data_IF_061617265458
#
_entry.id   IF_061617265458
#
_cell.length_a   1.000
_cell.length_b   1.000
_cell.length_c   1.000
_cell.angle_alpha   90.00
_cell.angle_beta   90.00
_cell.angle_gamma   90.00
#
_symmetry.space_group_name_H-M   'P 1'
#
loop_
_entity.id
_entity.type
_entity.pdbx_description
1 polymer ?
#
# COMPACT_ATOMS: atom_id res chain seq x y z
N UNK A 1 21.83 18.28 -11.12
CA UNK A 1 21.13 17.13 -11.60
C UNK A 1 19.62 17.04 -10.71
N UNK A 2 18.82 18.06 -11.93
CA UNK A 2 17.31 17.73 -11.69
C UNK A 2 16.71 16.65 -11.60
N UNK A 3 16.22 16.34 -10.23
CA UNK A 3 15.20 15.18 -10.38
C UNK A 3 14.37 15.34 -11.59
N UNK A 4 13.78 14.00 -12.34
CA UNK A 4 13.45 14.12 -12.94
C UNK A 4 12.15 12.46 -12.29
N UNK A 5 11.05 12.76 -13.01
CA UNK A 5 10.05 11.72 -12.48
C UNK A 5 10.68 10.42 -13.11
N UNK A 6 11.68 9.82 -14.00
CA UNK A 6 11.84 8.58 -14.04
C UNK A 6 13.25 8.15 -13.21
N UNK A 7 13.78 9.29 -12.59
CA UNK A 7 14.31 9.14 -11.25
C UNK A 7 13.78 8.76 -9.89
N UNK A 8 12.69 9.04 -10.03
CA UNK A 8 11.94 8.65 -8.79
C UNK A 8 10.60 7.48 -8.86
N UNK A 9 11.10 6.89 -10.19
CA UNK A 9 10.21 5.58 -10.13
C UNK A 9 8.96 6.18 -11.60
N UNK A 10 8.72 6.59 -11.64
CA UNK A 10 7.51 6.97 -12.35
C UNK A 10 7.84 6.54 -13.59
N UNK A 11 7.13 5.74 -14.60
CA UNK A 11 7.07 5.64 -15.91
C UNK A 11 6.50 7.34 -16.63
N UNK A 12 7.03 7.11 -17.98
CA UNK A 12 6.33 8.22 -19.01
C UNK A 12 4.88 8.02 -19.04
N UNK A 13 3.72 7.02 -19.18
CA UNK A 13 2.80 6.84 -18.93
C UNK A 13 1.86 7.46 -17.48
N UNK A 14 2.41 7.15 -16.23
CA UNK A 14 2.58 8.18 -14.89
C UNK A 14 2.68 9.54 -15.23
N UNK A 15 3.57 9.81 -15.52
CA UNK A 15 3.87 11.28 -15.62
C UNK A 15 2.38 12.18 -16.48
N UNK A 16 2.71 11.48 -17.60
CA UNK A 16 1.72 11.86 -18.79
C UNK A 16 0.15 12.00 -18.41
N UNK A 17 -0.11 11.16 -17.24
CA UNK A 17 -1.51 10.86 -16.29
C UNK A 17 -1.60 12.10 -15.47
N UNK A 18 -0.53 12.20 -14.56
CA UNK A 18 -0.11 13.23 -13.61
C UNK A 18 -0.20 14.69 -14.12
N UNK A 19 0.28 14.96 -15.53
CA UNK A 19 -0.03 16.00 -15.96
C UNK A 19 -1.30 16.53 -16.61
N UNK A 20 -2.46 15.36 -17.07
CA UNK A 20 -3.22 15.80 -17.16
C UNK A 20 -4.58 16.14 -16.10
N UNK A 21 -3.85 15.29 -15.13
CA UNK A 21 -4.84 15.15 -14.06
C UNK A 21 -4.76 16.66 -12.95
N UNK A 22 -3.42 16.84 -13.25
CA UNK A 22 -3.29 18.53 -12.90
C UNK A 22 -3.47 19.57 -13.53
N UNK A 23 -3.62 19.43 -14.56
CA UNK A 23 -3.52 20.68 -15.75
C UNK A 23 -2.63 21.34 -15.95
N UNK A 24 -1.33 21.19 -15.11
CA UNK A 24 -0.05 21.54 -15.62
C UNK A 24 0.86 20.75 -14.64
N UNK A 25 1.97 21.34 -14.90
CA UNK A 25 3.56 20.67 -14.42
C UNK A 25 3.57 20.50 -12.68
N UNK A 26 3.52 19.45 -12.28
CA UNK A 26 3.63 19.01 -10.77
C UNK A 26 5.35 20.01 -10.46
N UNK A 27 5.21 20.47 -9.31
CA UNK A 27 6.50 20.96 -8.06
C UNK A 27 7.10 19.46 -8.04
N UNK A 28 8.40 19.90 -7.21
CA UNK A 28 9.07 18.41 -7.01
C UNK A 28 8.07 17.62 -5.62
N UNK A 29 7.77 18.40 -4.87
CA UNK A 29 7.20 17.90 -3.80
C UNK A 29 5.56 16.94 -4.37
N UNK A 30 5.29 17.58 -5.02
CA UNK A 30 4.02 16.82 -5.53
C UNK A 30 4.49 15.99 -6.32
N UNK A 31 5.22 16.03 -7.41
CA UNK A 31 5.67 14.86 -8.54
C UNK A 31 6.35 13.70 -7.43
N UNK A 32 6.87 13.94 -5.71
CA UNK A 32 7.43 13.35 -5.22
C UNK A 32 6.34 12.54 -4.58
N UNK A 33 5.42 12.61 -3.98
CA UNK A 33 3.83 12.56 -3.97
C UNK A 33 3.59 11.27 -4.66
N UNK A 34 3.12 12.10 -6.01
CA UNK A 34 2.62 10.91 -6.66
C UNK A 34 2.97 10.12 -7.11
N UNK A 35 4.67 9.67 -6.95
CA UNK A 35 5.90 8.32 -7.24
C UNK A 35 5.87 8.10 -6.16
N UNK A 36 5.41 7.64 -4.67
CA UNK A 36 5.27 6.74 -3.80
C UNK A 36 4.09 6.14 -3.69
N UNK A 37 3.01 7.46 -3.97
CA UNK A 37 1.54 6.70 -3.73
C UNK A 37 1.24 5.76 -5.05
N UNK A 38 1.90 6.04 -6.14
CA UNK A 38 1.36 5.20 -6.90
C UNK A 38 2.88 4.27 -7.13
N UNK A 39 3.39 4.04 -6.17
CA UNK A 39 4.43 2.38 -6.13
C UNK A 39 3.51 1.52 -5.91
N UNK A 40 4.00 0.17 -5.91
CA UNK A 40 3.31 -1.09 -6.24
C UNK A 40 3.43 -1.26 -4.80
N UNK A 41 4.00 -0.58 -3.91
CA UNK A 41 3.97 -0.97 -2.69
C UNK A 41 2.09 -0.60 -1.92
N UNK A 42 2.26 0.47 -2.77
CA UNK A 42 1.05 1.85 -2.21
C UNK A 42 -0.28 1.58 -2.86
N UNK A 43 0.16 1.19 -3.77
CA UNK A 43 -1.02 0.92 -5.30
C UNK A 43 -1.44 0.05 -5.52
N UNK A 44 -0.63 -1.32 -4.86
CA UNK A 44 -0.64 -2.69 -5.58
C UNK A 44 -1.36 -2.47 -6.80
N UNK A 45 -0.82 -1.83 -7.94
CA UNK A 45 -1.23 -1.74 -9.53
C UNK A 45 -1.27 -2.81 -10.17
N UNK A 46 -0.27 -4.02 -10.11
CA UNK A 46 -0.14 -5.32 -10.70
C UNK A 46 -1.18 -6.38 -9.64
N UNK A 47 -1.16 -6.35 -8.52
CA UNK A 47 -1.56 -7.24 -8.13
C UNK A 47 -3.29 -7.27 -7.53
N UNK A 48 -3.71 -5.44 -7.60
CA UNK A 48 -4.95 -5.33 -7.18
C UNK A 48 -6.25 -6.37 -8.40
N UNK A 49 -6.10 -5.72 -9.29
CA UNK A 49 -6.78 -7.00 -9.99
C UNK A 49 -7.11 -8.20 -9.93
N UNK A 50 -6.11 -8.94 -9.62
CA UNK A 50 -6.11 -10.48 -9.06
C UNK A 50 -6.64 -10.65 -7.70
N UNK A 51 -6.15 -9.90 -6.67
CA UNK A 51 -6.92 -9.47 -5.64
C UNK A 51 -8.33 -9.86 -5.28
N UNK A 52 -8.71 -9.28 -5.93
CA UNK A 52 -10.55 -9.11 -6.20
C UNK A 52 -11.21 -10.13 -6.85
N UNK A 53 -10.73 -11.10 -7.43
CA UNK A 53 -10.97 -12.94 -7.36
C UNK A 53 -11.25 -13.40 -5.83
N UNK A 54 -10.63 -12.91 -5.08
CA UNK A 54 -10.69 -14.08 -3.69
C UNK A 54 -12.49 -13.76 -3.19
N UNK A 55 -12.53 -14.95 -2.45
CA UNK A 55 -14.26 -14.48 -1.73
C UNK A 55 -13.46 -13.86 -0.33
N UNK A 56 -14.66 -12.45 -0.08
CA UNK A 56 -14.59 -11.54 0.75
C UNK A 56 -15.37 -11.35 1.79
N UNK A 57 -16.63 -12.30 1.46
CA UNK A 57 -17.53 -12.71 2.18
C UNK A 57 -18.16 -13.41 3.08
N UNK A 58 -18.35 -13.68 4.21
CA UNK A 58 -19.33 -15.18 4.79
C UNK A 58 -19.86 -14.42 5.95
N UNK A 59 -20.77 -15.00 6.60
CA UNK A 59 -21.49 -14.57 7.66
C UNK A 59 -21.02 -14.49 9.15
N UNK A 60 -19.65 -14.58 9.37
CA UNK A 60 -19.10 -14.24 10.25
C UNK A 60 -18.12 -13.15 9.99
N UNK A 61 -18.09 -12.52 8.41
CA UNK A 61 -16.86 -11.46 8.47
C UNK A 61 -17.43 -10.28 9.13
N UNK A 62 -17.40 -9.79 9.82
CA UNK A 62 -17.68 -7.96 10.29
C UNK A 62 -16.93 -7.06 9.84
N UNK A 63 -15.55 -7.34 8.93
CA UNK A 63 -15.12 -6.32 8.14
C UNK A 63 -14.66 -7.14 7.31
N UNK A 64 -14.55 -7.02 6.14
CA UNK A 64 -13.28 -7.45 4.93
C UNK A 64 -12.67 -6.88 4.71
N UNK A 65 -11.89 -6.83 3.31
CA UNK A 65 -10.78 -5.78 3.16
C UNK A 65 -11.62 -4.30 2.56
N UNK A 66 -10.69 -3.34 2.72
CA UNK A 66 -10.63 -2.33 2.96
C UNK A 66 -10.22 -0.98 3.58
N UNK A 67 -10.07 -1.48 5.06
CA UNK A 67 -9.68 -1.28 6.44
C UNK A 67 -8.19 -1.29 6.55
N UNK A 68 -7.75 -1.20 7.80
CA UNK A 68 -6.48 -1.24 8.42
C UNK A 68 -6.51 -3.19 8.74
N UNK A 69 -7.15 -3.43 9.23
CA UNK A 69 -7.53 -5.26 9.31
C UNK A 69 -8.36 -5.61 9.23
N UNK A 70 -8.57 -6.98 9.39
CA UNK A 70 -9.87 -8.31 8.97
C UNK A 70 -10.53 -8.07 10.50
N UNK A 71 -11.80 -8.33 10.60
CA UNK A 71 -12.59 -8.76 11.92
C UNK A 71 -13.26 -9.89 11.42
N UNK A 72 -13.48 -10.68 12.56
CA UNK A 72 -14.14 -12.16 12.41
C UNK A 72 -14.85 -12.13 13.90
N UNK A 73 -16.39 -12.42 13.49
CA UNK A 73 -17.27 -12.73 15.02
C UNK A 73 -16.64 -14.38 15.50
N UNK A 74 -16.51 -14.50 16.91
CA UNK A 74 -15.95 -15.69 17.00
C UNK A 74 -17.47 -16.00 17.97
N UNK A 75 -18.41 -15.42 18.22
CA UNK A 75 -19.33 -15.54 19.00
C UNK A 75 -19.55 -14.89 20.41
N UNK A 76 -19.80 -14.61 21.86
CA UNK A 76 -19.91 -14.67 22.75
C UNK A 76 -19.98 -13.46 22.93
N UNK A 77 -20.58 -12.09 21.50
CA UNK A 77 -20.17 -10.67 21.62
C UNK A 77 -18.84 -11.07 21.18
N UNK A 78 -18.06 -11.43 21.42
CA UNK A 78 -16.72 -11.32 21.00
C UNK A 78 -16.25 -11.24 19.37
N UNK A 79 -15.24 -10.81 18.91
CA UNK A 79 -14.86 -10.62 17.68
C UNK A 79 -13.09 -10.54 17.46
N UNK A 80 -12.20 -11.27 16.60
CA UNK A 80 -10.90 -11.29 15.98
C UNK A 80 -10.55 -9.98 15.72
N UNK A 81 -9.65 -9.37 15.22
CA UNK A 81 -8.92 -8.44 14.20
C UNK A 81 -7.40 -8.81 14.02
N UNK A 82 -7.37 -9.18 13.37
CA UNK A 82 -6.05 -9.52 12.68
C UNK A 82 -5.63 -9.11 11.24
N UNK A 83 -4.38 -8.81 10.83
CA UNK A 83 -4.14 -8.42 9.12
C UNK A 83 -2.33 -9.43 9.22
N UNK A 84 -1.23 -9.35 8.58
CA UNK A 84 -0.62 -9.64 8.19
C UNK A 84 0.14 -8.82 7.46
N UNK A 85 1.55 -8.28 7.57
CA UNK A 85 2.42 -7.64 7.37
C UNK A 85 3.48 -7.91 6.62
N UNK A 86 4.19 -7.32 5.83
CA UNK A 86 6.14 -7.70 5.53
C UNK A 86 6.68 -6.59 5.46
N UNK A 87 7.91 -6.57 6.35
CA UNK A 87 8.97 -5.38 6.08
C UNK A 87 10.16 -6.33 5.65
N UNK A 88 10.17 -6.40 4.31
CA UNK A 88 11.21 -7.20 3.86
C UNK A 88 12.18 -6.87 3.35
N UNK A 89 12.45 -5.96 2.76
CA UNK A 89 13.53 -5.46 1.96
C UNK A 89 14.17 -4.59 3.17
N UNK A 90 13.65 -3.81 3.96
CA UNK A 90 14.63 -2.95 5.40
C UNK A 90 15.06 -4.32 5.69
N UNK A 91 14.51 -5.31 6.36
CA UNK A 91 14.89 -6.12 7.26
C UNK A 91 16.15 -7.14 6.60
N UNK A 92 15.71 -6.64 5.13
CA UNK A 92 17.09 -7.48 4.35
C UNK A 92 18.28 -6.67 4.82
N UNK A 93 18.35 -5.70 4.72
CA UNK A 93 19.63 -4.44 4.88
C UNK A 93 19.54 -4.03 6.03
N UNK A 94 18.96 -4.64 7.30
CA UNK A 94 19.32 -4.00 8.81
C UNK A 94 18.18 -4.92 9.23
N UNK A 95 18.76 -5.99 9.97
CA UNK A 95 17.80 -6.95 10.46
C UNK A 95 17.31 -7.00 11.49
N UNK A 96 17.42 -5.93 12.83
CA UNK A 96 16.94 -5.93 13.93
C UNK A 96 15.74 -4.95 14.11
N UNK A 97 16.19 -3.46 13.17
CA UNK A 97 15.30 -2.69 13.59
C UNK A 97 14.62 -2.65 12.58
N UNK A 98 14.61 -3.25 10.96
CA UNK A 98 14.11 -3.46 10.52
C UNK A 98 12.85 -4.43 10.86
N UNK A 99 12.94 -5.68 11.56
CA UNK A 99 11.98 -6.09 12.01
C UNK A 99 10.90 -5.58 13.13
N UNK A 100 11.85 -4.66 14.13
CA UNK A 100 11.45 -4.00 14.90
C UNK A 100 10.19 -2.79 14.32
N UNK A 101 10.37 -2.67 13.69
CA UNK A 101 9.59 -1.56 12.84
C UNK A 101 8.30 -2.41 11.88
N UNK A 102 8.65 -3.05 11.80
CA UNK A 102 7.59 -3.78 10.67
C UNK A 102 6.74 -4.51 12.04
N UNK A 103 6.93 -4.79 13.25
CA UNK A 103 6.40 -5.34 14.56
C UNK A 103 5.63 -3.82 14.78
N UNK A 104 6.26 -2.94 15.03
CA UNK A 104 5.33 -1.30 15.22
C UNK A 104 4.43 -1.30 14.43
N UNK A 105 4.35 -1.65 12.78
CA UNK A 105 3.10 -1.31 12.07
C UNK A 105 1.92 -2.20 12.19
N UNK A 106 2.29 -3.40 12.43
CA UNK A 106 1.13 -4.21 12.73
C UNK A 106 0.09 -4.62 13.84
N UNK A 107 0.85 -3.51 14.77
CA UNK A 107 0.81 -3.48 16.31
C UNK A 107 -0.13 -1.98 16.50
#
# INVERSE_FOLDING_TARGET
MTLNWRSMGLSDAEYEKILALMGREPNETELGMFAVMWSEHCGYKNSRPLLKLFPTEGPRVLQGPGENAGVIDIGDGQAVVFKMESHNHPSAIEPYQGAATGVGGIV
#
